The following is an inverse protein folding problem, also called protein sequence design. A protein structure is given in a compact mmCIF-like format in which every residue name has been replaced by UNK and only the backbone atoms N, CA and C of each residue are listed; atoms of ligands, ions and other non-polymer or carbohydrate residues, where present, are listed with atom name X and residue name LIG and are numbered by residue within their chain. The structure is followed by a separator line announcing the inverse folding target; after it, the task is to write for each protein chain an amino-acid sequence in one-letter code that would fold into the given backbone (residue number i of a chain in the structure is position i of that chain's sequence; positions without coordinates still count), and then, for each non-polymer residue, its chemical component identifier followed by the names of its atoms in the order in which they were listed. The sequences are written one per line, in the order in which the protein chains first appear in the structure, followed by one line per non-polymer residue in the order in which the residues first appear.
data_IF_318820734971
#
_entry.id   IF_318820734971
#
_cell.length_a   1.000
_cell.length_b   1.000
_cell.length_c   1.000
_cell.angle_alpha   90.00
_cell.angle_beta   90.00
_cell.angle_gamma   90.00
#
_symmetry.space_group_name_H-M   'P 1'
#
loop_
_entity.id
_entity.type
_entity.pdbx_description
1 polymer ?
#
# COMPACT_ATOMS: atom_id res chain seq x y z
N UNK A 1 -2.47 9.61 5.69
CA UNK A 1 -2.67 8.61 6.67
C UNK A 1 -3.18 9.16 8.53
N UNK A 2 -2.58 10.15 8.84
CA UNK A 2 -3.16 10.64 10.24
C UNK A 2 -4.54 11.20 10.27
N UNK A 3 -4.45 11.75 8.79
CA UNK A 3 -6.10 12.76 8.48
C UNK A 3 -7.70 12.29 9.11
N UNK A 4 -7.80 10.34 8.54
CA UNK A 4 -8.66 9.33 8.67
C UNK A 4 -8.98 9.38 9.92
N UNK A 5 -8.04 8.98 10.79
CA UNK A 5 -8.01 8.52 11.85
C UNK A 5 -8.68 10.04 13.35
N UNK A 6 -7.92 11.11 12.65
CA UNK A 6 -8.03 12.33 13.71
C UNK A 6 -9.59 12.93 12.91
N UNK A 7 -9.87 13.08 11.48
CA UNK A 7 -11.45 13.05 11.47
C UNK A 7 -12.42 11.83 12.42
N UNK A 8 -11.94 10.78 12.46
CA UNK A 8 -13.02 10.14 12.95
C UNK A 8 -13.31 10.37 14.31
N UNK A 9 -12.28 10.48 14.63
CA UNK A 9 -12.34 10.93 16.45
C UNK A 9 -12.82 12.54 16.74
N UNK A 10 -12.57 13.30 15.28
CA UNK A 10 -13.03 14.38 15.78
C UNK A 10 -15.05 14.72 15.43
N UNK A 11 -15.34 13.95 14.59
CA UNK A 11 -16.75 13.34 14.38
C UNK A 11 -17.50 12.55 15.56
N UNK A 12 -16.79 12.28 16.15
CA UNK A 12 -17.74 11.06 17.37
C UNK A 12 -17.58 12.13 18.78
N UNK A 13 -15.75 13.06 18.74
CA UNK A 13 -16.54 14.65 19.83
C UNK A 13 -17.47 15.16 19.61
N UNK A 14 -17.54 15.40 18.37
CA UNK A 14 -18.74 16.53 17.65
C UNK A 14 -19.82 16.26 18.12
N UNK A 15 -19.92 14.85 17.80
CA UNK A 15 -21.30 14.12 17.80
C UNK A 15 -22.17 13.99 19.71
N UNK A 16 -20.66 13.80 20.27
CA UNK A 16 -20.82 13.54 22.20
C UNK A 16 -20.69 14.68 22.40
N UNK A 17 -20.41 15.82 21.71
CA UNK A 17 -20.55 17.42 22.33
C UNK A 17 -22.05 18.01 22.19
N UNK A 18 -22.54 17.59 21.06
CA UNK A 18 -24.01 17.71 20.45
C UNK A 18 -25.26 16.86 21.24
N UNK A 19 -24.93 15.68 21.12
CA UNK A 19 -25.86 15.48 22.22
C UNK A 19 -25.28 15.69 23.90
N UNK A 20 -24.65 16.05 24.64
CA UNK A 20 -24.21 16.57 25.62
C UNK A 20 -24.93 18.26 25.70
N UNK A 21 -24.90 19.06 24.90
CA UNK A 21 -25.68 20.19 24.51
C UNK A 21 -27.06 19.73 24.19
N UNK A 22 -27.10 18.96 23.80
CA UNK A 22 -28.67 18.62 23.13
C UNK A 22 -29.68 18.09 24.42
N UNK A 23 -28.91 17.37 25.60
CA UNK A 23 -29.24 16.96 26.80
C UNK A 23 -29.32 17.89 27.96
N UNK A 24 -28.44 18.87 27.86
CA UNK A 24 -27.86 19.83 28.77
C UNK A 24 -29.11 21.42 28.32
N UNK A 25 -29.55 21.30 27.11
CA UNK A 25 -30.76 22.74 27.16
C UNK A 25 -32.15 22.22 28.07
N UNK A 26 -31.56 20.53 28.54
CA UNK A 26 -32.72 19.96 30.03
C UNK A 26 -32.44 19.98 30.92
N UNK A 27 -31.69 20.96 31.12
CA UNK A 27 -30.50 20.99 32.75
C UNK A 27 -31.22 20.31 33.85
N UNK A 28 -32.60 20.42 34.24
CA UNK A 28 -33.18 20.12 34.97
C UNK A 28 -32.86 17.94 34.95
N UNK A 29 -33.29 17.87 33.69
CA UNK A 29 -33.63 16.47 33.64
C UNK A 29 -32.24 15.45 34.21
N UNK A 30 -31.00 16.48 33.91
CA UNK A 30 -29.41 15.80 34.36
C UNK A 30 -29.28 15.73 35.69
N UNK A 31 -29.88 16.08 36.22
CA UNK A 31 -29.25 16.71 37.77
C UNK A 31 -30.58 15.70 38.70
N UNK A 32 -31.25 14.95 37.86
CA UNK A 32 -32.57 14.39 38.82
C UNK A 32 -32.27 12.81 38.01
N UNK A 33 -31.34 12.64 37.09
CA UNK A 33 -30.46 11.74 37.08
C UNK A 33 -29.58 11.67 35.86
N UNK A 34 -28.23 11.21 36.72
CA UNK A 34 -26.89 11.47 35.83
C UNK A 34 -26.72 9.83 34.81
N UNK A 35 -27.29 9.31 35.12
CA UNK A 35 -26.60 7.88 35.31
C UNK A 35 -26.93 7.74 33.16
N UNK A 36 -28.19 8.48 32.62
CA UNK A 36 -27.54 8.27 31.03
C UNK A 36 -26.89 8.89 30.16
N UNK A 37 -26.53 9.81 30.77
CA UNK A 37 -25.02 10.60 30.66
C UNK A 37 -24.10 9.95 30.50
N UNK A 38 -23.84 9.61 31.67
CA UNK A 38 -22.67 8.57 32.29
C UNK A 38 -22.50 7.51 30.95
N UNK A 39 -23.52 6.60 30.66
CA UNK A 39 -23.67 5.52 30.07
C UNK A 39 -23.23 5.95 28.66
N UNK A 40 -23.69 7.14 27.98
CA UNK A 40 -23.18 7.83 26.87
C UNK A 40 -22.09 7.85 26.61
N UNK A 41 -21.34 8.82 27.81
CA UNK A 41 -20.17 9.13 27.69
C UNK A 41 -19.15 8.16 27.83
N UNK A 42 -19.47 6.58 28.70
CA UNK A 42 -18.79 5.35 28.68
C UNK A 42 -18.56 4.79 27.12
N UNK A 43 -19.98 5.14 26.52
CA UNK A 43 -20.47 3.93 25.54
C UNK A 43 -19.45 4.75 24.18
N UNK A 44 -19.36 6.11 24.09
CA UNK A 44 -18.50 7.11 23.23
C UNK A 44 -17.11 6.89 23.20
N UNK A 45 -16.43 6.79 24.39
CA UNK A 45 -15.30 6.22 24.62
C UNK A 45 -15.06 5.20 24.46
N UNK A 46 -15.14 4.06 25.16
CA UNK A 46 -15.20 3.13 24.40
C UNK A 46 -15.28 2.93 22.87
N UNK A 47 -16.17 2.88 22.32
CA UNK A 47 -16.23 2.93 20.72
C UNK A 47 -14.95 3.48 20.16
N UNK A 48 -14.48 4.77 20.92
CA UNK A 48 -13.28 5.87 20.23
C UNK A 48 -12.16 4.87 20.27
N UNK A 49 -11.88 4.26 21.49
CA UNK A 49 -10.73 3.38 21.65
C UNK A 49 -10.83 2.15 20.84
N UNK A 50 -11.87 1.42 20.74
CA UNK A 50 -11.97 -0.19 19.81
C UNK A 50 -11.35 0.69 18.17
N UNK A 51 -12.25 1.97 17.20
CA UNK A 51 -11.96 2.56 16.69
C UNK A 51 -10.48 2.87 15.71
N UNK A 52 -9.71 3.60 17.29
CA UNK A 52 -8.37 3.51 16.91
C UNK A 52 -7.44 2.42 17.07
N UNK A 53 -7.90 1.23 17.66
CA UNK A 53 -7.12 -0.16 17.61
C UNK A 53 -7.06 -0.78 16.50
N UNK A 54 -8.64 -0.56 16.12
CA UNK A 54 -8.65 -1.48 15.04
C UNK A 54 -8.15 -0.65 13.24
N UNK A 55 -8.11 0.60 13.35
CA UNK A 55 -7.33 1.38 12.62
C UNK A 55 -5.78 1.24 12.33
N UNK A 56 -5.26 1.07 13.95
CA UNK A 56 -4.03 0.43 13.89
C UNK A 56 -3.48 -0.24 12.89
N UNK A 57 -4.29 -1.55 13.33
CA UNK A 57 -3.72 -2.54 12.92
C UNK A 57 -4.18 -2.65 11.69
N UNK A 58 -5.02 -1.82 10.79
CA UNK A 58 -5.45 -1.79 9.60
C UNK A 58 -4.05 -1.01 8.70
N UNK A 59 -3.80 -0.29 9.43
CA UNK A 59 -2.48 0.72 9.29
C UNK A 59 -1.27 -0.16 9.00
N UNK A 60 -1.24 -1.11 10.01
CA UNK A 60 -0.13 -2.25 9.96
C UNK A 60 -0.29 -3.28 8.95
N UNK A 61 -1.42 -3.80 8.83
CA UNK A 61 -1.17 -4.93 8.18
C UNK A 61 -1.21 -4.01 6.35
N UNK A 62 -1.44 -3.20 5.87
CA UNK A 62 -1.64 -1.95 4.62
C UNK A 62 0.24 -1.86 4.49
N UNK A 63 1.45 -1.53 5.93
CA UNK A 63 2.22 -1.56 5.55
C UNK A 63 3.03 -2.30 5.38
N UNK A 64 3.23 -3.47 6.09
CA UNK A 64 3.18 -5.08 5.79
C UNK A 64 2.99 -5.43 4.39
N UNK A 65 1.70 -5.46 3.56
CA UNK A 65 1.70 -5.36 2.31
C UNK A 65 2.20 -4.78 1.38
N UNK A 66 2.25 -3.22 1.91
CA UNK A 66 3.10 -2.55 0.48
C UNK A 66 4.83 -2.70 0.94
N UNK A 67 5.57 -3.16 2.05
CA UNK A 67 6.68 -4.09 1.95
C UNK A 67 6.85 -5.03 1.25
N UNK A 68 6.00 -6.44 1.27
CA UNK A 68 5.74 -7.47 0.78
C UNK A 68 5.89 -7.48 -0.66
N UNK A 69 5.33 -6.14 -1.32
CA UNK A 69 4.81 -6.10 -2.68
C UNK A 69 6.07 -5.31 -3.01
N UNK A 70 6.84 -4.50 -2.27
CA UNK A 70 8.05 -3.83 -2.81
C UNK A 70 9.09 -5.17 -2.95
N UNK A 71 8.99 -5.82 -2.31
CA UNK A 71 10.38 -6.87 -1.89
C UNK A 71 9.87 -7.78 -3.26
N UNK A 72 8.84 -8.11 -3.17
CA UNK A 72 8.32 -9.09 -4.78
C UNK A 72 8.52 -8.33 -6.19
N UNK A 73 8.42 -6.90 -6.38
CA UNK A 73 8.75 -6.08 -6.81
C UNK A 73 10.45 -5.93 -7.30
N UNK A 74 10.94 -5.99 -6.28
CA UNK A 74 12.63 -5.82 -6.66
C UNK A 74 12.71 -7.73 -6.86
N UNK A 75 12.15 -8.49 -6.38
CA UNK A 75 12.62 -9.52 -6.44
C UNK A 75 12.25 -10.29 -8.22
N UNK A 76 11.56 -9.34 -8.73
CA UNK A 76 11.11 -9.60 -9.96
C UNK A 76 11.96 -9.43 -11.23
N UNK A 77 12.24 -7.93 -10.59
CA UNK A 77 13.43 -6.96 -11.35
C UNK A 77 15.28 -7.50 -11.37
N UNK A 78 15.12 -8.19 -10.12
CA UNK A 78 16.42 -9.18 -9.74
C UNK A 78 16.88 -10.52 -11.08
N UNK A 79 15.11 -11.01 -11.06
CA UNK A 79 14.92 -12.73 -11.64
C UNK A 79 15.17 -12.25 -13.23
N UNK A 80 14.90 -10.64 -13.74
CA UNK A 80 14.86 -9.97 -14.84
C UNK A 80 16.60 -10.07 -15.39
N UNK A 81 17.05 -8.97 -14.79
CA UNK A 81 18.49 -8.72 -14.30
C UNK A 81 19.40 -10.14 -14.78
N UNK A 82 19.04 -11.05 -13.64
CA UNK A 82 20.05 -12.62 -13.80
C UNK A 82 19.62 -13.15 -15.23
N UNK A 83 18.31 -13.18 -15.76
CA UNK A 83 18.00 -13.62 -17.07
C UNK A 83 18.71 -13.20 -17.80
N UNK A 84 19.15 -11.90 -17.98
CA UNK A 84 19.48 -11.13 -19.15
C UNK A 84 21.14 -11.21 -19.09
N UNK A 85 21.31 -11.20 -18.08
CA UNK A 85 22.70 -11.37 -17.89
C UNK A 85 23.44 -12.88 -18.31
N UNK A 86 22.50 -13.77 -18.13
CA UNK A 86 22.87 -15.38 -18.23
C UNK A 86 22.99 -15.33 -19.95
N UNK A 87 21.44 -14.93 -20.82
CA UNK A 87 21.73 -14.63 -22.18
C UNK A 87 22.41 -14.10 -22.78
N UNK A 88 22.78 -12.45 -22.19
CA UNK A 88 23.47 -11.89 -22.68
C UNK A 88 24.96 -12.23 -22.87
N UNK A 89 25.29 -12.82 -21.59
CA UNK A 89 26.64 -12.90 -20.53
C UNK A 89 27.47 -12.00 -20.72
N UNK A 90 26.62 -11.03 -19.83
CA UNK A 90 27.13 -9.78 -19.49
C UNK A 90 26.92 -9.06 -18.37
N UNK A 91 27.26 -8.75 -17.20
CA UNK A 91 27.07 -8.37 -15.63
C UNK A 91 26.06 -6.81 -15.58
N UNK A 92 25.10 -7.12 -14.66
CA UNK A 92 23.63 -6.39 -14.49
C UNK A 92 24.06 -4.86 -14.60
N UNK A 93 25.30 -4.24 -13.76
CA UNK A 93 26.10 -3.03 -13.45
C UNK A 93 25.82 -2.33 -15.02
N UNK A 94 25.97 -3.44 -16.09
CA UNK A 94 26.10 -3.01 -17.43
C UNK A 94 24.81 -2.84 -18.57
N UNK A 95 23.97 -3.18 -17.94
CA UNK A 95 22.52 -3.70 -18.23
C UNK A 95 21.50 -2.20 -18.19
N UNK A 96 21.65 -1.42 -19.29
CA UNK A 96 20.21 -0.79 -19.01
C UNK A 96 19.18 -0.99 -19.60
N UNK A 97 18.12 -1.35 -18.57
CA UNK A 97 16.49 -1.80 -19.05
C UNK A 97 15.91 -0.80 -19.21
N UNK A 98 15.27 -0.31 -20.79
CA UNK A 98 13.94 0.23 -20.45
C UNK A 98 12.61 -0.47 -20.71
N UNK A 99 11.50 -0.60 -20.34
CA UNK A 99 10.46 -1.48 -20.86
C UNK A 99 9.03 -0.37 -21.68
N UNK A 100 9.17 -1.07 -22.47
CA UNK A 100 7.97 -0.48 -23.57
C UNK A 100 6.45 -1.54 -23.51
N UNK A 101 5.62 -0.85 -24.01
CA UNK A 101 4.31 -1.46 -23.43
C UNK A 101 4.51 -3.19 -24.32
N UNK A 102 5.00 -3.25 -25.46
CA UNK A 102 5.28 -4.47 -26.33
C UNK A 102 6.28 -5.05 -26.01
N UNK A 103 7.76 -4.14 -25.70
CA UNK A 103 8.97 -5.33 -25.29
C UNK A 103 9.48 -4.44 -24.17
N UNK A 104 10.72 -5.02 -23.90
CA UNK A 104 12.14 -4.43 -22.95
C UNK A 104 13.50 -4.35 -24.13
N UNK A 105 13.18 -2.91 -23.92
CA UNK A 105 15.28 -2.33 -24.38
C UNK A 105 15.55 -2.94 -23.66
N UNK A 106 16.90 -3.84 -24.09
CA UNK A 106 18.29 -3.86 -22.89
C UNK A 106 19.57 -3.31 -23.90
N UNK A 107 20.19 -2.29 -23.04
CA UNK A 107 21.34 -2.27 -23.47
C UNK A 107 22.51 -2.40 -22.62
N UNK A 108 23.21 -3.64 -23.18
CA UNK A 108 24.11 -3.83 -23.14
C UNK A 108 25.66 -3.16 -23.50
N UNK A 109 27.10 -4.14 -23.38
CA UNK A 109 28.21 -3.76 -23.68
C UNK A 109 28.59 -4.19 -25.47
N UNK A 110 27.73 -5.66 -25.13
CA UNK A 110 27.49 -6.33 -26.57
C UNK A 110 26.45 -5.66 -28.03
N UNK A 111 25.71 -4.55 -27.35
CA UNK A 111 24.59 -3.85 -28.09
C UNK A 111 23.39 -3.54 -27.63
N UNK A 112 22.49 -2.83 -28.73
CA UNK A 112 21.16 -2.58 -28.15
C UNK A 112 20.19 -3.89 -28.72
N UNK A 113 19.30 -4.78 -27.31
CA UNK A 113 18.67 -5.58 -27.84
C UNK A 113 17.10 -5.49 -27.71
N UNK A 114 16.17 -5.88 -28.30
CA UNK A 114 14.76 -5.92 -27.94
C UNK A 114 14.60 -7.32 -27.76
N UNK A 115 14.24 -7.32 -26.19
CA UNK A 115 13.84 -8.52 -25.49
C UNK A 115 11.83 -8.42 -25.32
N UNK A 116 11.71 -9.91 -25.39
CA UNK A 116 9.69 -10.18 -24.93
C UNK A 116 10.11 -11.18 -24.04
N UNK A 117 10.04 -11.14 -22.31
CA UNK A 117 9.54 -11.47 -22.04
C UNK A 117 7.90 -12.51 -21.71
N UNK A 118 8.12 -14.06 -21.58
CA UNK A 118 6.74 -14.52 -21.38
C UNK A 118 6.84 -15.07 -19.83
N UNK A 119 5.59 -15.86 -19.49
CA UNK A 119 5.94 -17.05 -18.48
C UNK A 119 5.57 -18.25 -18.88
N UNK A 120 6.44 -19.38 -18.08
CA UNK A 120 6.13 -20.47 -18.45
C UNK A 120 4.83 -21.50 -17.46
N UNK A 121 4.71 -22.19 -17.63
CA UNK A 121 3.88 -22.96 -16.79
C UNK A 121 3.69 -22.90 -15.07
N UNK A 122 4.90 -22.85 -14.73
CA UNK A 122 5.17 -22.36 -13.36
C UNK A 122 5.16 -20.93 -13.07
N UNK A 123 4.66 -19.88 -13.62
CA UNK A 123 4.70 -18.97 -13.98
C UNK A 123 6.02 -18.00 -13.51
N UNK A 124 7.09 -18.47 -13.57
CA UNK A 124 8.68 -18.33 -13.74
C UNK A 124 8.55 -17.14 -15.11
N UNK A 125 9.10 -16.30 -15.13
CA UNK A 125 9.58 -15.19 -16.18
C UNK A 125 10.48 -15.89 -16.98
N UNK A 126 10.44 -16.13 -17.95
CA UNK A 126 11.79 -16.21 -19.53
C UNK A 126 11.72 -15.48 -20.49
N UNK A 127 12.91 -15.46 -21.20
CA UNK A 127 13.16 -14.70 -22.29
C UNK A 127 12.70 -15.73 -23.57
N UNK A 128 11.08 -15.31 -24.17
CA UNK A 128 10.83 -15.52 -25.52
C UNK A 128 11.73 -15.34 -26.87
N UNK A 129 12.46 -13.98 -26.50
CA UNK A 129 12.89 -13.91 -28.03
C UNK A 129 13.71 -12.77 -27.57
N UNK A 130 14.94 -12.67 -27.98
CA UNK A 130 16.15 -11.29 -28.20
C UNK A 130 16.01 -10.84 -29.29
N UNK A 131 15.92 -10.15 -29.91
CA UNK A 131 16.41 -9.51 -31.31
C UNK A 131 17.15 -8.17 -30.85
N UNK A 132 18.52 -8.29 -31.94
CA UNK A 132 19.62 -6.96 -31.65
C UNK A 132 18.78 -6.36 -32.45
N UNK A 133 18.99 -4.70 -32.26
CA UNK A 133 18.18 -3.11 -32.85
C UNK A 133 19.56 -3.16 -33.31
N UNK A 134 19.66 -2.96 -34.69
CA UNK A 134 21.10 -2.30 -35.75
C UNK A 134 20.60 -0.67 -35.31
N UNK A 135 21.52 -0.10 -34.53
CA UNK A 135 21.74 1.14 -34.51
C UNK A 135 22.30 1.67 -35.94
N UNK A 136 21.68 2.07 -36.80
CA UNK A 136 22.77 2.74 -38.13
C UNK A 136 23.33 4.12 -37.21
#
# INVERSE_FOLDING_TARGET
MQTLAILAISLVITAGVMLLFGINNDLSSIHENPLPTVFIIVTVAILSISLYYSGKDADHNLAVLAINLRDLEQKQIDDKNRLLENELGTTSDKLLVEDYEDYTKVTSEKGVFRVIFTRDMDDNMIIKKITPILTN
#
